data_IF_289334849403
#
_entry.id   IF_289334849403
#
_cell.length_a   1.000
_cell.length_b   1.000
_cell.length_c   1.000
_cell.angle_alpha   90.00
_cell.angle_beta   90.00
_cell.angle_gamma   90.00
#
_symmetry.space_group_name_H-M   'P 1'
#
loop_
_entity.id
_entity.type
_entity.pdbx_description
1 polymer ?
#
# COMPACT_ATOMS: atom_id res chain seq x y z
N UNK A 1 -13.03 21.85 7.20
CA UNK A 1 -12.01 20.72 7.13
C UNK A 1 -11.93 20.04 5.81
N UNK A 2 -11.10 20.00 5.06
CA UNK A 2 -10.62 19.50 3.67
C UNK A 2 -9.74 18.00 3.86
N UNK A 3 -9.78 16.72 3.66
CA UNK A 3 -9.45 15.99 4.23
C UNK A 3 -8.76 14.93 2.97
N UNK A 4 -7.85 15.15 2.41
CA UNK A 4 -7.18 14.25 1.37
C UNK A 4 -6.90 12.53 1.72
N UNK A 5 -7.66 11.84 0.88
CA UNK A 5 -7.46 10.63 1.39
C UNK A 5 -7.55 9.41 0.34
N UNK A 6 -6.30 9.07 0.37
CA UNK A 6 -6.07 7.79 -0.55
C UNK A 6 -5.90 6.50 0.18
N UNK A 7 -6.27 5.36 -0.21
CA UNK A 7 -6.00 4.27 0.12
C UNK A 7 -4.95 3.74 -0.69
N UNK A 8 -4.08 3.41 0.24
CA UNK A 8 -2.44 2.61 -0.61
C UNK A 8 -1.45 1.61 -0.21
N UNK A 9 -1.07 0.45 -0.73
CA UNK A 9 -0.37 -0.81 -0.41
C UNK A 9 1.20 -0.53 -1.43
N UNK A 10 2.15 -0.71 -0.24
CA UNK A 10 3.79 -0.58 -0.90
C UNK A 10 3.81 -1.92 -0.14
N UNK A 11 4.92 -2.49 -1.20
CA UNK A 11 6.20 -3.74 -1.10
C UNK A 11 7.13 -2.88 -0.45
N UNK A 12 7.74 -3.78 0.26
CA UNK A 12 9.35 -3.02 0.57
C UNK A 12 10.38 -3.78 0.14
N UNK A 13 11.31 -3.37 -0.45
CA UNK A 13 12.21 -3.96 -1.46
C UNK A 13 13.80 -3.84 -0.29
N UNK A 14 14.15 -5.27 -0.05
CA UNK A 14 15.59 -5.53 0.90
C UNK A 14 16.32 -4.83 0.17
N UNK A 15 16.65 -4.72 -1.14
CA UNK A 15 17.42 -3.62 -1.90
C UNK A 15 16.79 -2.75 -2.95
N UNK A 16 17.51 -1.57 -2.69
CA UNK A 16 16.44 -0.28 -3.66
C UNK A 16 17.18 0.97 -3.45
N UNK A 17 16.77 2.28 -4.11
CA UNK A 17 16.84 3.39 -3.80
C UNK A 17 17.28 3.75 -2.49
N UNK A 18 18.20 4.64 -1.97
CA UNK A 18 18.64 5.14 -0.61
C UNK A 18 19.21 4.34 0.34
N UNK A 19 18.97 4.86 1.77
CA UNK A 19 18.79 3.47 2.71
C UNK A 19 17.66 2.29 2.88
N UNK A 20 18.46 1.36 4.11
CA UNK A 20 16.71 0.57 4.14
C UNK A 20 15.93 1.35 4.68
N UNK A 21 16.00 2.25 5.27
CA UNK A 21 14.76 3.16 5.88
C UNK A 21 14.09 4.18 4.85
N UNK A 22 14.06 4.37 3.91
CA UNK A 22 13.95 5.40 2.92
C UNK A 22 12.66 4.56 2.36
N UNK A 23 11.56 5.62 2.40
CA UNK A 23 10.41 5.55 1.37
C UNK A 23 10.43 5.34 0.36
N UNK A 24 11.80 5.63 -0.53
CA UNK A 24 11.78 4.97 -1.78
C UNK A 24 11.76 3.70 -2.25
N UNK A 25 12.02 2.66 -0.81
CA UNK A 25 12.21 1.51 -1.45
C UNK A 25 10.88 0.78 -1.09
N UNK A 26 9.82 1.82 -1.22
CA UNK A 26 7.92 0.80 -0.69
C UNK A 26 7.58 1.20 -2.00
N UNK A 27 7.55 0.18 -2.70
CA UNK A 27 6.79 0.38 -4.05
C UNK A 27 5.77 0.04 -4.44
N UNK A 28 4.53 1.26 -4.94
CA UNK A 28 3.85 0.04 -5.44
C UNK A 28 3.17 -1.22 -6.10
N UNK A 29 2.38 -2.13 -6.09
CA UNK A 29 2.50 -3.21 -6.88
C UNK A 29 2.42 -2.95 -8.16
N UNK A 30 2.11 -1.83 -8.34
CA UNK A 30 1.83 -1.87 -10.53
C UNK A 30 3.28 -1.29 -10.68
N UNK A 31 4.49 -1.05 -9.46
CA UNK A 31 6.17 -0.64 -10.00
C UNK A 31 5.91 0.77 -10.59
N UNK A 32 4.73 1.56 -10.65
CA UNK A 32 4.54 3.17 -11.10
C UNK A 32 4.87 4.12 -9.86
N UNK A 33 4.33 3.95 -8.78
CA UNK A 33 4.52 4.75 -7.50
C UNK A 33 5.34 4.01 -6.96
N UNK A 34 6.35 5.06 -5.77
CA UNK A 34 6.20 4.68 -4.06
C UNK A 34 5.91 5.52 -3.46
N UNK A 35 6.27 5.13 -1.91
CA UNK A 35 6.13 5.85 -0.63
C UNK A 35 6.44 7.11 -1.17
N UNK A 36 7.74 7.77 -1.37
CA UNK A 36 7.92 8.68 -1.33
C UNK A 36 7.69 9.66 -2.63
N UNK A 37 7.13 9.16 -3.65
CA UNK A 37 6.53 9.69 -4.87
C UNK A 37 5.05 10.57 -4.49
N UNK A 38 4.74 9.34 -3.61
CA UNK A 38 3.13 9.90 -3.33
C UNK A 38 3.26 10.62 -1.97
N UNK A 39 3.97 10.58 -1.28
CA UNK A 39 4.26 11.48 0.04
C UNK A 39 4.53 13.12 -0.84
N UNK A 40 5.63 12.84 -1.81
CA UNK A 40 5.83 14.07 -2.12
C UNK A 40 5.29 15.18 -3.05
N UNK A 41 4.35 14.30 -4.05
CA UNK A 41 2.85 14.73 -4.82
C UNK A 41 1.86 15.01 -3.62
N UNK A 42 1.82 14.50 -2.70
CA UNK A 42 1.03 15.19 -1.66
C UNK A 42 1.21 16.41 -0.75
N UNK A 43 2.18 16.35 -0.61
CA UNK A 43 3.02 17.66 0.00
C UNK A 43 3.44 19.28 -0.73
N UNK A 44 3.84 18.47 -2.31
CA UNK A 44 3.90 19.88 -2.83
C UNK A 44 3.04 20.03 -4.11
N UNK A 45 1.84 19.39 -4.36
CA UNK A 45 1.38 19.43 -5.41
C UNK A 45 -0.42 19.25 -4.70
N UNK A 46 -0.96 18.31 -3.83
CA UNK A 46 -2.27 18.24 -3.43
C UNK A 46 -2.61 19.15 -2.84
N UNK A 47 -2.01 19.17 -1.61
CA UNK A 47 -2.22 20.23 0.03
C UNK A 47 -1.89 21.65 -1.02
N UNK A 48 -0.80 22.34 -1.60
CA UNK A 48 -1.05 23.61 -1.76
C UNK A 48 -2.35 24.27 -3.10
N UNK A 49 -2.59 23.24 -3.57
CA UNK A 49 -4.13 23.43 -4.60
C UNK A 49 -5.14 24.06 -3.72
N UNK A 50 -5.55 23.66 -2.41
CA UNK A 50 -6.68 24.72 -2.27
C UNK A 50 -6.52 25.85 -1.75
N UNK A 51 -5.20 26.38 -1.69
CA UNK A 51 -4.53 27.50 -1.03
C UNK A 51 -4.65 28.24 -2.43
N UNK A 52 -4.72 27.89 -3.46
CA UNK A 52 -4.64 28.55 -4.81
C UNK A 52 -5.78 29.61 -4.92
N UNK A 53 -5.76 30.96 -5.86
CA UNK A 53 -6.92 32.29 -5.53
C UNK A 53 -8.44 31.44 -6.04
N UNK A 54 -8.08 30.56 -7.33
CA UNK A 54 -9.29 29.91 -7.82
C UNK A 54 -9.84 28.95 -6.82
N UNK A 55 -9.20 27.99 -6.08
CA UNK A 55 -9.79 27.19 -5.41
C UNK A 55 -10.49 28.39 -3.98
N UNK A 56 -10.13 29.14 -3.45
CA UNK A 56 -10.53 30.21 -2.27
C UNK A 56 -11.52 30.41 -2.48
N UNK A 57 -11.79 31.43 -4.23
CA UNK A 57 -12.81 32.10 -4.80
C UNK A 57 -13.71 30.56 -5.27
N UNK A 58 -13.73 29.72 -5.67
CA UNK A 58 -15.03 28.46 -5.18
C UNK A 58 -15.07 28.17 -3.96
N UNK A 59 -14.60 27.92 -3.50
CA UNK A 59 -14.71 27.85 -1.89
C UNK A 59 -16.18 28.69 -1.15
N UNK A 60 -15.37 29.99 -1.63
CA UNK A 60 -15.77 31.20 -0.84
C UNK A 60 -17.71 31.38 -1.89
N UNK A 61 -17.36 31.28 -2.74
CA UNK A 61 -18.82 30.65 -3.50
C UNK A 61 -19.73 29.73 -3.30
N UNK A 62 -19.10 28.62 -2.54
CA UNK A 62 -19.93 27.60 -2.56
C UNK A 62 -20.60 27.75 -0.56
N UNK A 63 -19.58 28.33 0.11
CA UNK A 63 -19.77 27.93 1.42
C UNK A 63 -20.39 28.90 1.90
N UNK A 64 -20.14 30.55 1.66
CA UNK A 64 -20.72 31.70 2.22
C UNK A 64 -19.68 31.92 3.23
N UNK A 65 -20.69 32.73 3.75
CA UNK A 65 -20.16 32.90 5.59
C UNK A 65 -19.46 32.11 6.15
N UNK A 66 -19.80 30.66 6.08
CA UNK A 66 -19.28 29.24 6.81
C UNK A 66 -17.78 29.16 6.58
N UNK A 67 -17.55 29.76 6.00
CA UNK A 67 -15.66 29.22 5.26
C UNK A 67 -14.78 29.75 5.78
N UNK A 68 -15.50 31.31 6.32
CA UNK A 68 -14.30 31.78 7.34
C UNK A 68 -13.01 32.33 6.48
N UNK A 69 -12.84 32.17 5.58
CA UNK A 69 -11.44 32.53 4.77
C UNK A 69 -10.30 31.53 5.43
N UNK A 70 -10.39 30.59 5.92
CA UNK A 70 -9.51 29.52 6.54
C UNK A 70 -9.59 28.33 6.16
N UNK A 71 -8.72 27.45 5.48
CA UNK A 71 -9.29 25.98 4.94
C UNK A 71 -8.16 25.33 6.15
N UNK A 72 -8.57 24.76 7.12
CA UNK A 72 -7.78 23.67 8.10
C UNK A 72 -7.75 21.79 6.92
N UNK A 73 -6.20 21.57 6.03
CA UNK A 73 -6.19 20.69 6.15
C UNK A 73 -5.96 19.31 6.91
N UNK A 74 -6.10 18.49 6.14
CA UNK A 74 -5.43 17.07 6.90
C UNK A 74 -5.41 16.19 5.92
N UNK A 75 -4.27 15.35 5.79
CA UNK A 75 -3.88 14.18 5.06
C UNK A 75 -4.21 12.96 5.74
N UNK A 76 -4.50 12.17 5.36
CA UNK A 76 -4.52 10.27 5.59
C UNK A 76 -4.74 9.43 4.60
N UNK A 77 -3.66 8.92 4.74
CA UNK A 77 -2.69 7.79 3.65
C UNK A 77 -3.14 6.43 3.87
N UNK A 78 -4.23 6.01 4.74
CA UNK A 78 -4.63 4.50 5.32
C UNK A 78 -3.73 3.77 4.09
N UNK A 79 -3.71 2.58 4.94
CA UNK A 79 -2.98 1.43 3.41
C UNK A 79 -2.27 0.49 4.49
N UNK A 80 -1.42 -0.35 3.81
CA UNK A 80 -0.92 -1.50 4.18
C UNK A 80 0.55 -1.32 3.83
N UNK A 81 1.60 -1.72 4.60
CA UNK A 81 2.92 -2.09 4.59
C UNK A 81 2.97 -3.03 4.34
N UNK A 82 4.02 -4.07 3.14
CA UNK A 82 4.01 -5.18 3.46
C UNK A 82 5.85 -5.40 2.97
N UNK A 83 6.27 -6.16 3.67
CA UNK A 83 7.22 -6.24 4.20
C UNK A 83 7.63 -8.29 3.23
N UNK A 84 9.04 -7.80 3.35
CA UNK A 84 9.30 -9.11 2.31
C UNK A 84 9.76 -10.57 3.39
N UNK A 85 8.89 -11.60 3.02
CA UNK A 85 8.27 -12.93 3.48
C UNK A 85 9.82 -13.25 3.71
N UNK A 86 10.65 -13.44 3.18
CA UNK A 86 12.21 -14.10 3.18
C UNK A 86 13.47 -12.91 3.83
N UNK A 87 12.76 -11.88 3.74
CA UNK A 87 14.07 -10.77 4.37
C UNK A 87 13.74 -9.77 5.86
N UNK A 88 14.36 -9.62 6.97
CA UNK A 88 14.11 -8.72 7.27
C UNK A 88 14.42 -7.52 7.10
N UNK A 89 13.67 -6.22 7.30
CA UNK A 89 13.81 -5.20 6.16
C UNK A 89 12.62 -4.04 7.41
N UNK A 90 13.45 -2.64 7.86
CA UNK A 90 13.14 -1.96 8.66
C UNK A 90 11.62 -1.27 8.33
N UNK A 91 11.02 -0.65 9.04
CA UNK A 91 9.93 0.64 8.74
C UNK A 91 10.41 1.66 8.41
N UNK A 92 9.84 2.25 6.95
CA UNK A 92 10.16 3.42 6.15
C UNK A 92 10.44 4.53 7.15
N UNK A 93 10.94 5.58 7.31
CA UNK A 93 11.30 6.65 7.60
C UNK A 93 9.63 7.33 8.28
N UNK A 94 9.29 7.83 9.32
CA UNK A 94 7.75 8.06 9.47
C UNK A 94 6.47 7.75 9.45
N UNK A 95 7.05 6.34 9.37
CA UNK A 95 5.85 4.95 9.43
C UNK A 95 4.86 5.08 10.80
N UNK A 96 3.96 5.15 11.12
CA UNK A 96 3.26 5.31 12.26
C UNK A 96 3.53 3.89 12.80
N UNK A 97 3.91 3.62 14.26
CA UNK A 97 4.62 2.30 15.11
C UNK A 97 3.38 1.43 14.64
N UNK A 98 2.19 1.78 14.95
CA UNK A 98 1.45 0.44 14.81
C UNK A 98 0.78 0.79 13.35
N UNK A 99 1.26 1.02 12.08
CA UNK A 99 0.64 0.92 10.88
C UNK A 99 0.63 -0.89 10.79
N UNK A 100 -0.28 -0.84 9.98
CA UNK A 100 -0.98 -2.24 9.24
C UNK A 100 0.33 -2.16 8.07
N UNK A 101 0.29 -4.22 8.36
CA UNK A 101 1.65 -4.90 7.89
C UNK A 101 0.84 -5.68 7.47
N UNK A 102 2.00 -6.42 6.26
CA UNK A 102 1.52 -8.06 5.77
C UNK A 102 3.39 -8.20 5.31
N UNK A 103 2.85 -9.63 4.69
CA UNK A 103 3.76 -9.94 4.13
C UNK A 103 3.52 -9.77 2.53
N UNK A 104 4.75 -9.65 1.84
CA UNK A 104 4.81 -9.68 0.06
C UNK A 104 5.95 -11.02 -0.15
N UNK A 105 5.18 -11.97 -1.08
CA UNK A 105 6.06 -12.78 -2.07
C UNK A 105 5.96 -13.08 -3.76
N UNK A 106 7.00 -13.23 -4.07
CA UNK A 106 7.30 -13.81 -5.73
C UNK A 106 6.12 -15.52 -5.37
N UNK A 107 5.40 -15.53 -7.00
CA UNK A 107 4.75 -16.53 -6.68
C UNK A 107 5.97 -18.07 -6.76
N UNK A 108 6.63 -17.70 -6.62
CA UNK A 108 7.33 -19.38 -7.22
C UNK A 108 8.10 -19.17 -5.17
N UNK A 109 7.59 -18.61 -4.52
CA UNK A 109 7.30 -18.81 -2.77
C UNK A 109 6.61 -19.33 -2.44
N UNK A 110 5.59 -18.87 -2.92
CA UNK A 110 4.03 -19.76 -2.25
C UNK A 110 4.08 -20.74 -1.83
N UNK A 111 4.56 -22.02 -2.61
CA UNK A 111 4.31 -23.50 -2.31
C UNK A 111 5.33 -23.45 -0.69
N UNK A 112 6.39 -22.68 -1.05
CA UNK A 112 7.36 -23.14 0.60
C UNK A 112 6.36 -22.14 1.61
N UNK A 113 6.15 -20.88 1.54
CA UNK A 113 5.08 -20.14 2.66
C UNK A 113 3.40 -21.07 2.73
N UNK A 114 3.08 -21.66 1.97
CA UNK A 114 1.82 -22.66 2.38
C UNK A 114 2.31 -23.71 3.02
N UNK A 115 3.49 -24.31 3.21
CA UNK A 115 4.13 -25.67 3.72
C UNK A 115 4.03 -25.23 5.49
N UNK A 116 4.46 -23.72 5.66
CA UNK A 116 4.23 -23.19 7.07
C UNK A 116 3.23 -22.68 7.66
N UNK A 117 2.34 -23.07 7.09
CA UNK A 117 0.29 -22.55 7.22
C UNK A 117 -0.34 -23.47 7.91
N UNK A 118 -0.80 -23.61 9.15
CA UNK A 118 -1.69 -24.47 9.65
C UNK A 118 -2.83 -25.23 8.60
N UNK A 119 -2.97 -26.38 8.72
CA UNK A 119 -4.10 -27.40 7.59
C UNK A 119 -5.24 -26.67 7.64
N UNK A 120 -5.82 -25.88 8.78
CA UNK A 120 -7.20 -25.25 9.46
C UNK A 120 -6.61 -23.81 8.18
N UNK A 121 -5.54 -23.36 7.93
CA UNK A 121 -5.34 -21.65 7.22
C UNK A 121 -6.61 -22.09 5.83
N UNK A 122 -7.47 -20.76 5.91
CA UNK A 122 -8.40 -20.67 4.90
C UNK A 122 -7.87 -19.12 4.49
N UNK A 123 -7.62 -18.77 3.57
CA UNK A 123 -8.22 -17.24 2.87
C UNK A 123 -8.45 -17.06 1.51
N UNK A 124 -8.65 -15.95 1.19
CA UNK A 124 -9.41 -14.92 -0.11
C UNK A 124 -8.96 -13.93 -0.70
N UNK A 125 -9.14 -13.46 -1.97
CA UNK A 125 -8.78 -12.80 -2.57
C UNK A 125 -9.33 -11.54 -2.10
N UNK A 126 -8.47 -10.25 -1.99
CA UNK A 126 -8.73 -8.89 -1.74
C UNK A 126 -8.67 -8.01 -2.63
N UNK A 127 -10.32 -7.78 -3.04
CA UNK A 127 -10.61 -6.72 -4.43
C UNK A 127 -11.00 -5.50 -3.97
N UNK A 128 -11.26 -4.72 -4.76
CA UNK A 128 -12.26 -3.06 -4.86
C UNK A 128 -13.63 -3.75 -4.49
N UNK A 129 -14.17 -3.13 -3.77
CA UNK A 129 -14.35 -1.98 -2.69
C UNK A 129 -13.44 -2.32 -1.75
N UNK A 130 -13.21 -3.65 -1.15
CA UNK A 130 -13.42 -4.64 0.48
C UNK A 130 -11.57 -4.48 0.62
N UNK A 131 -10.71 -3.87 0.04
CA UNK A 131 -9.02 -4.10 0.19
C UNK A 131 -8.97 -4.22 1.63
N UNK A 132 -9.64 -3.03 2.71
CA UNK A 132 -9.12 -2.23 4.00
C UNK A 132 -9.97 -3.86 4.62
N UNK A 133 -10.80 -4.55 4.28
CA UNK A 133 -11.98 -5.37 5.31
C UNK A 133 -11.39 -6.60 5.26
N UNK A 134 -11.54 -7.30 6.41
CA UNK A 134 -11.55 -9.20 6.25
C UNK A 134 -12.88 -9.64 5.94
N UNK A 135 -13.20 -10.29 5.45
CA UNK A 135 -14.08 -11.32 4.33
C UNK A 135 -14.66 -11.64 5.41
N UNK A 136 -15.88 -12.58 4.85
CA UNK A 136 -16.86 -12.66 5.94
C UNK A 136 -16.06 -14.32 6.05
N UNK A 137 -16.39 -14.79 7.63
CA UNK A 137 -15.57 -16.70 7.22
C UNK A 137 -16.05 -16.99 7.03
N UNK A 138 -17.37 -17.09 6.37
CA UNK A 138 -17.98 -18.25 5.37
C UNK A 138 -17.51 -18.27 3.63
N UNK A 139 -17.07 -16.72 3.65
CA UNK A 139 -16.16 -16.48 2.24
C UNK A 139 -14.89 -16.88 2.01
N UNK A 140 -14.49 -17.65 3.47
CA UNK A 140 -13.22 -18.23 3.06
C UNK A 140 -12.83 -19.44 2.19
N UNK A 141 -11.80 -19.13 1.31
CA UNK A 141 -11.53 -20.91 0.62
C UNK A 141 -10.84 -21.60 1.52
N UNK A 142 -10.45 -22.77 1.30
CA UNK A 142 -9.30 -23.74 2.23
C UNK A 142 -8.20 -23.24 0.96
N UNK A 143 -7.20 -23.44 1.70
CA UNK A 143 -5.70 -23.17 1.43
C UNK A 143 -6.10 -23.82 0.09
N UNK A 144 -5.41 -24.81 -0.32
CA UNK A 144 -5.44 -25.89 -1.83
C UNK A 144 -6.20 -24.99 -2.88
N UNK A 145 -7.65 -24.48 -2.40
CA UNK A 145 -8.49 -23.74 -3.64
C UNK A 145 -8.02 -22.47 -3.92
N UNK A 146 -6.97 -22.14 -3.06
CA UNK A 146 -7.02 -20.57 -2.92
C UNK A 146 -5.39 -20.64 -4.25
N UNK A 147 -4.76 -21.96 -3.94
CA UNK A 147 -3.48 -22.03 -4.45
C UNK A 147 -3.59 -22.52 -5.74
N UNK A 148 -4.53 -23.59 -6.08
CA UNK A 148 -4.95 -23.43 -7.40
C UNK A 148 -5.39 -22.57 -8.27
N UNK A 149 -6.03 -21.52 -7.50
CA UNK A 149 -6.52 -20.22 -8.53
C UNK A 149 -5.40 -19.42 -8.48
N UNK A 150 -4.53 -19.34 -7.36
CA UNK A 150 -3.14 -18.49 -8.11
C UNK A 150 -2.29 -18.70 -9.03
N UNK A 151 -2.06 -20.23 -8.69
CA UNK A 151 -1.62 -20.73 -10.43
C UNK A 151 -2.17 -20.46 -11.43
N UNK A 152 -3.42 -20.89 -11.59
CA UNK A 152 -4.21 -20.22 -12.73
C UNK A 152 -3.83 -19.09 -12.85
N UNK A 153 -3.91 -17.77 -12.12
CA UNK A 153 -3.55 -16.54 -12.53
C UNK A 153 -2.69 -16.76 -13.00
N UNK A 154 -1.34 -16.69 -12.29
CA UNK A 154 -0.04 -16.56 -12.16
C UNK A 154 0.20 -17.02 -13.57
N UNK A 155 0.10 -18.02 -14.01
CA UNK A 155 0.37 -18.92 -15.40
C UNK A 155 -0.12 -17.99 -16.38
N UNK A 156 -1.13 -17.44 -15.82
CA UNK A 156 -1.82 -16.38 -17.31
C UNK A 156 -1.11 -15.06 -17.56
N UNK A 157 -0.13 -15.30 -16.37
CA UNK A 157 0.50 -13.05 -16.55
C UNK A 157 -0.22 -12.21 -15.71
N UNK A 158 -1.11 -12.97 -14.44
CA UNK A 158 -1.77 -12.33 -13.74
C UNK A 158 -1.48 -11.15 -12.67
N UNK A 159 -2.17 -9.86 -12.71
CA UNK A 159 -1.55 -9.15 -11.82
C UNK A 159 -1.14 -9.28 -10.12
N UNK A 160 -0.44 -8.89 -9.72
CA UNK A 160 -0.20 -8.51 -8.39
C UNK A 160 -1.48 -8.68 -7.66
N UNK A 161 -1.08 -9.68 -6.77
CA UNK A 161 -2.68 -9.69 -6.07
C UNK A 161 -2.45 -9.92 -4.24
N UNK A 162 -3.61 -8.96 -3.77
CA UNK A 162 -3.70 -8.77 -1.94
C UNK A 162 -4.18 -10.64 -1.62
N UNK A 163 -3.71 -11.25 -0.86
CA UNK A 163 -4.47 -11.93 0.07
C UNK A 163 -4.98 -11.79 1.36
N UNK A 164 -5.99 -12.09 2.13
CA UNK A 164 -6.19 -12.23 3.57
C UNK A 164 -6.25 -14.13 3.10
N UNK A 165 -5.26 -14.17 4.92
CA UNK A 165 -5.27 -15.53 5.34
C UNK A 165 -5.89 -15.66 6.49
N UNK A 166 -6.46 -16.25 7.06
CA UNK A 166 -6.91 -16.65 8.52
C UNK A 166 -6.25 -18.23 9.18
N UNK A 167 -5.45 -18.05 10.24
CA UNK A 167 -4.47 -19.26 10.69
C UNK A 167 -5.84 -18.94 12.12
N UNK A 168 -6.21 -20.28 12.62
CA UNK A 168 -6.94 -20.18 14.00
C UNK A 168 -6.09 -19.92 15.08
N UNK A 169 -5.06 -19.97 15.34
CA UNK A 169 -4.05 -19.68 16.59
C UNK A 169 -3.25 -18.40 15.99
N UNK A 170 -3.08 -17.71 14.98
CA UNK A 170 -2.19 -16.40 14.58
C UNK A 170 -3.68 -15.44 14.11
N UNK A 171 -4.83 -15.90 13.70
CA UNK A 171 -5.42 -14.82 13.70
C UNK A 171 -5.37 -14.72 12.04
N UNK A 172 -5.81 -13.50 11.78
CA UNK A 172 -5.69 -12.56 10.29
C UNK A 172 -4.15 -11.62 10.04
N UNK A 173 -3.97 -12.89 8.40
CA UNK A 173 -2.80 -12.40 8.10
C UNK A 173 -2.66 -12.09 6.89
N UNK A 174 -2.38 -10.46 5.86
CA UNK A 174 -2.31 -10.09 4.78
C UNK A 174 -0.85 -10.74 3.77
N UNK A 175 -1.42 -10.81 2.89
CA UNK A 175 -0.09 -11.60 2.21
C UNK A 175 -0.43 -10.79 0.86
N UNK A 176 0.80 -10.44 0.36
CA UNK A 176 0.83 -10.03 -1.08
C UNK A 176 1.30 -10.66 -1.92
N UNK A 177 0.91 -11.58 -3.10
CA UNK A 177 1.83 -12.32 -3.87
C UNK A 177 1.77 -11.34 -5.56
N UNK A 178 3.01 -11.18 -6.03
CA UNK A 178 3.25 -11.31 -7.16
C UNK A 178 4.05 -11.89 -8.19
N UNK A 179 3.43 -11.22 -9.58
CA UNK A 179 4.69 -12.05 -10.38
C UNK A 179 6.10 -12.44 -9.97
N UNK A 180 6.71 -13.80 -10.74
CA UNK A 180 8.21 -13.93 -10.53
C UNK A 180 9.00 -12.79 -11.00
N UNK A 181 8.79 -11.64 -12.08
CA UNK A 181 9.49 -10.59 -12.77
C UNK A 181 9.15 -9.31 -11.62
N UNK A 182 8.47 -9.76 -10.91
CA UNK A 182 7.97 -8.02 -10.29
C UNK A 182 9.27 -8.02 -8.93
N UNK A 183 9.59 -6.81 -8.90
CA UNK A 183 9.49 -5.93 -9.51
C UNK A 183 9.94 -5.47 -11.47
N UNK A 184 9.09 -4.93 -11.83
CA UNK A 184 9.67 -4.90 -13.53
C UNK A 184 10.23 -3.66 -13.66
N UNK A 185 9.81 -2.44 -12.85
CA UNK A 185 10.37 -1.13 -12.47
C UNK A 185 10.57 -0.54 -11.02
N UNK A 186 11.16 0.31 -10.92
CA UNK A 186 11.66 0.70 -9.63
C UNK A 186 11.38 2.29 -9.79
N UNK A 187 10.77 2.92 -9.65
CA UNK A 187 10.73 4.14 -9.78
C UNK A 187 11.51 5.44 -9.19
N UNK A 188 11.99 6.31 -10.10
CA UNK A 188 13.44 6.67 -9.10
C UNK A 188 12.76 7.46 -8.31
N UNK A 189 13.89 8.08 -7.26
CA UNK A 189 13.18 8.64 -6.24
C UNK A 189 12.74 10.30 -6.47
N UNK A 190 11.99 11.12 -5.73
CA UNK A 190 11.77 12.85 -6.10
C UNK A 190 12.71 13.55 -5.49
N UNK A 191 13.25 14.10 -6.45
CA UNK A 191 14.35 15.32 -6.18
C UNK A 191 14.18 15.64 -4.91
N UNK A 192 15.37 16.17 -4.27
CA UNK A 192 15.29 16.15 -2.83
C UNK A 192 14.78 18.28 -2.98
N UNK A 193 14.37 18.47 -2.02
CA UNK A 193 13.52 20.02 -2.02
C UNK A 193 15.31 20.73 -2.16
N UNK A 194 15.04 21.50 -3.19
CA UNK A 194 16.03 23.13 -2.99
C UNK A 194 15.86 23.50 -1.80
N UNK A 195 16.86 23.82 -1.12
CA UNK A 195 16.73 24.07 0.56
C UNK A 195 16.40 25.79 0.08
N UNK A 196 15.79 26.44 0.72
CA UNK A 196 15.87 27.97 0.65
C UNK A 196 17.47 28.67 0.62
N UNK A 197 17.51 29.64 -0.19
CA UNK A 197 18.80 30.07 0.52
C UNK A 197 18.77 30.61 2.45
N UNK A 198 19.93 30.23 2.37
CA UNK A 198 20.43 30.65 4.48
C UNK A 198 19.83 32.40 4.36
#
# INVERSE_FOLDING_TARGET
MHLEVAIKFYLGLPEGPGDARDQARWVGPGGLDSLAIKRAHLERHQLPMADMPEAQRAMSQRLGEAFGGRLHQRLAMPGVLFYPYRHRMPAPRQAHPAHRHGQWLHWRDWPAMETTLPRQTRGACLGKPHWLAPPRRDDLIPLAALSAWLETHFNSGGAPRQLVLHDPTHGWRRVFVVDDAWPRQIPLPPEPRALPPR
#
